data_IF_940562829460
#
_entry.id   IF_940562829460
#
_cell.length_a   1.000
_cell.length_b   1.000
_cell.length_c   1.000
_cell.angle_alpha   90.00
_cell.angle_beta   90.00
_cell.angle_gamma   90.00
#
_symmetry.space_group_name_H-M   'P 1'
#
loop_
_entity.id
_entity.type
_entity.pdbx_description
1 polymer ?
#
# COMPACT_ATOMS: atom_id res chain seq x y z
N UNK A 1 -81.71 -39.34 -29.06
CA UNK A 1 -82.11 -38.70 -30.31
C UNK A 1 -80.96 -37.88 -30.64
N UNK A 2 -80.17 -38.01 -31.62
CA UNK A 2 -79.45 -37.13 -32.06
C UNK A 2 -78.77 -35.89 -31.71
N UNK A 3 -76.81 -35.93 -31.69
CA UNK A 3 -75.85 -35.99 -32.87
C UNK A 3 -75.28 -34.62 -32.45
N UNK A 4 -73.80 -35.00 -32.57
CA UNK A 4 -72.88 -34.16 -33.79
C UNK A 4 -72.62 -32.69 -32.20
N UNK A 5 -70.81 -32.51 -32.13
CA UNK A 5 -69.79 -33.38 -32.42
C UNK A 5 -68.86 -31.82 -33.06
N UNK A 6 -68.27 -31.93 -32.82
CA UNK A 6 -66.59 -31.31 -33.50
C UNK A 6 -65.66 -30.16 -33.04
N UNK A 7 -64.86 -30.15 -32.22
CA UNK A 7 -63.73 -29.97 -33.32
C UNK A 7 -62.48 -28.81 -32.02
N UNK A 8 -61.79 -29.14 -31.88
CA UNK A 8 -60.18 -28.69 -30.98
C UNK A 8 -59.66 -28.00 -31.93
N UNK A 9 -58.82 -26.78 -31.98
CA UNK A 9 -57.37 -26.80 -30.96
C UNK A 9 -56.86 -24.94 -31.11
N UNK A 10 -56.10 -25.04 -29.98
CA UNK A 10 -55.20 -24.15 -30.52
C UNK A 10 -54.84 -22.56 -29.34
N UNK A 11 -53.41 -22.65 -28.95
CA UNK A 11 -52.67 -21.99 -27.72
C UNK A 11 -52.63 -20.73 -28.69
N UNK A 12 -52.05 -20.21 -27.77
CA UNK A 12 -51.54 -18.51 -28.50
C UNK A 12 -51.18 -16.97 -27.02
N UNK A 13 -49.97 -17.33 -26.58
CA UNK A 13 -49.82 -16.20 -25.72
C UNK A 13 -49.38 -15.14 -26.06
N UNK A 14 -50.24 -14.35 -25.30
CA UNK A 14 -49.44 -12.62 -25.65
C UNK A 14 -49.45 -12.06 -24.25
N UNK A 15 -48.40 -11.66 -23.08
CA UNK A 15 -46.70 -10.26 -23.52
C UNK A 15 -48.43 -9.35 -22.60
N UNK A 16 -48.45 -9.24 -21.29
CA UNK A 16 -48.19 -8.14 -20.45
C UNK A 16 -47.01 -7.00 -20.43
N UNK A 17 -47.19 -6.11 -21.24
CA UNK A 17 -46.36 -5.18 -21.22
C UNK A 17 -46.52 -3.81 -20.45
N UNK A 18 -45.64 -3.63 -19.50
CA UNK A 18 -46.23 -2.58 -18.42
C UNK A 18 -44.61 -1.94 -18.27
N UNK A 19 -44.63 -1.17 -19.45
CA UNK A 19 -43.39 -0.01 -19.19
C UNK A 19 -43.93 1.39 -18.46
N UNK A 20 -43.86 1.38 -17.55
CA UNK A 20 -43.30 2.48 -16.37
C UNK A 20 -42.30 3.36 -16.61
N UNK A 21 -41.58 4.45 -17.20
CA UNK A 21 -40.41 4.77 -17.19
C UNK A 21 -40.28 4.90 -15.38
N UNK A 22 -39.62 4.33 -14.38
CA UNK A 22 -39.12 4.44 -13.10
C UNK A 22 -38.08 5.15 -13.52
N UNK A 23 -37.97 6.90 -13.21
CA UNK A 23 -37.07 7.64 -13.05
C UNK A 23 -36.22 7.16 -11.86
N UNK A 24 -34.55 6.68 -12.20
CA UNK A 24 -34.15 6.22 -11.26
C UNK A 24 -33.78 7.76 -11.04
N UNK A 25 -33.75 7.94 -9.70
CA UNK A 25 -33.26 9.27 -8.89
C UNK A 25 -31.91 8.50 -8.46
N UNK A 26 -30.85 9.06 -8.10
CA UNK A 26 -29.45 8.45 -8.06
C UNK A 26 -29.59 8.66 -6.70
N UNK A 27 -29.48 7.99 -5.83
CA UNK A 27 -29.27 7.91 -4.36
C UNK A 27 -28.13 9.16 -4.13
N UNK A 28 -27.83 9.75 -3.29
CA UNK A 28 -27.13 10.80 -3.01
C UNK A 28 -25.51 10.38 -2.94
N UNK A 29 -25.35 9.27 -2.95
CA UNK A 29 -24.24 9.03 -2.05
C UNK A 29 -23.33 7.79 -2.74
N UNK A 30 -23.51 8.22 -4.65
CA UNK A 30 -22.46 7.11 -5.11
C UNK A 30 -21.15 7.89 -5.66
N UNK A 31 -21.46 9.31 -5.85
CA UNK A 31 -20.02 10.08 -5.79
C UNK A 31 -18.95 9.81 -4.20
N UNK A 32 -19.43 9.27 -3.15
CA UNK A 32 -18.67 8.62 -1.84
C UNK A 32 -18.12 7.29 -2.11
N UNK A 33 -18.37 6.44 -3.28
CA UNK A 33 -17.86 4.82 -3.43
C UNK A 33 -16.50 5.23 -4.40
N UNK A 34 -15.77 6.55 -4.50
CA UNK A 34 -14.53 6.28 -4.58
C UNK A 34 -13.30 5.97 -3.43
N UNK A 35 -13.96 4.83 -2.92
CA UNK A 35 -13.18 4.30 -2.69
C UNK A 35 -11.34 3.96 -3.46
N UNK A 36 -10.63 5.31 -3.40
CA UNK A 36 -9.53 5.07 -3.44
C UNK A 36 -9.00 4.01 -2.41
N UNK A 37 -7.88 3.16 -2.89
CA UNK A 37 -8.04 2.13 -2.49
C UNK A 37 -6.48 2.67 -1.63
N UNK A 38 -5.94 2.42 -0.41
CA UNK A 38 -4.65 2.68 -0.23
C UNK A 38 -3.69 1.96 -0.98
N UNK A 39 -2.36 2.34 -0.70
CA UNK A 39 -1.53 2.22 -1.78
C UNK A 39 -1.08 0.72 -1.29
N UNK A 40 -1.26 0.21 -2.37
CA UNK A 40 -0.57 -1.65 -1.95
C UNK A 40 0.95 -1.67 -2.32
N UNK A 41 1.25 -1.67 -1.24
CA UNK A 41 3.15 -1.63 -0.60
C UNK A 41 3.62 -2.96 -0.61
N UNK A 42 2.49 -3.84 -0.35
CA UNK A 42 3.09 -5.42 -0.73
C UNK A 42 3.45 -5.68 -2.23
N UNK A 43 2.74 -5.52 -3.44
CA UNK A 43 2.76 -5.46 -4.51
C UNK A 43 3.67 -4.70 -4.82
N UNK A 44 3.94 -3.39 -4.30
CA UNK A 44 5.09 -2.92 -5.09
C UNK A 44 6.38 -3.88 -4.34
N UNK A 45 6.78 -3.92 -2.93
CA UNK A 45 7.95 -4.96 -2.07
C UNK A 45 8.09 -6.07 -3.34
N UNK A 46 6.80 -6.97 -3.65
CA UNK A 46 6.95 -7.83 -4.22
C UNK A 46 7.64 -7.72 -5.88
N UNK A 47 7.08 -7.16 -6.25
CA UNK A 47 8.20 -6.55 -7.96
C UNK A 47 9.24 -6.50 -7.97
N UNK A 48 9.73 -5.48 -6.33
CA UNK A 48 10.64 -4.84 -6.84
C UNK A 48 11.76 -6.21 -6.09
N UNK A 49 11.21 -6.79 -5.51
CA UNK A 49 12.52 -8.21 -4.76
C UNK A 49 12.24 -9.69 -5.89
N UNK A 50 11.16 -9.15 -7.15
CA UNK A 50 11.39 -10.50 -8.08
C UNK A 50 12.24 -9.84 -8.97
N UNK A 51 12.80 -8.67 -9.22
CA UNK A 51 13.54 -7.52 -10.14
C UNK A 51 14.29 -7.67 -9.70
N UNK A 52 14.68 -7.67 -8.43
CA UNK A 52 16.32 -7.78 -7.75
C UNK A 52 16.89 -9.27 -7.78
N UNK A 53 15.84 -10.42 -7.75
CA UNK A 53 16.02 -11.84 -7.68
C UNK A 53 16.94 -11.91 -8.78
N UNK A 54 16.28 -11.64 -10.43
CA UNK A 54 16.51 -11.97 -11.43
C UNK A 54 17.86 -11.11 -11.84
N UNK A 55 18.28 -9.70 -11.34
CA UNK A 55 19.15 -9.51 -11.90
C UNK A 55 20.26 -9.30 -10.84
N UNK A 56 19.93 -10.52 -9.68
CA UNK A 56 20.98 -10.39 -8.72
C UNK A 56 22.03 -9.06 -8.87
N UNK A 57 21.77 -8.07 -8.34
CA UNK A 57 22.91 -7.04 -8.28
C UNK A 57 23.55 -6.95 -7.02
N UNK A 58 24.75 -6.86 -7.14
CA UNK A 58 25.63 -6.53 -5.47
C UNK A 58 24.90 -5.49 -4.62
N UNK A 59 25.09 -5.37 -3.65
CA UNK A 59 24.43 -4.47 -2.40
C UNK A 59 25.36 -4.00 -1.74
N UNK A 60 25.56 -2.68 -1.49
CA UNK A 60 26.51 -1.95 -0.40
C UNK A 60 25.40 -2.09 0.84
N UNK A 61 25.92 -2.49 1.93
CA UNK A 61 24.72 -2.42 3.37
C UNK A 61 25.71 -1.79 4.00
N UNK A 62 25.28 -0.37 4.66
CA UNK A 62 25.63 0.40 5.82
C UNK A 62 24.97 0.05 6.90
N UNK A 63 25.31 -0.22 8.28
CA UNK A 63 25.00 -0.17 9.50
C UNK A 63 25.26 0.47 10.68
N UNK A 64 25.33 1.68 11.10
CA UNK A 64 25.06 2.54 12.26
C UNK A 64 25.08 1.55 13.59
N UNK A 65 25.98 1.46 13.68
CA UNK A 65 26.54 1.08 15.15
C UNK A 65 26.17 1.86 16.72
N UNK A 66 25.79 1.15 17.61
CA UNK A 66 24.90 1.92 19.05
C UNK A 66 26.58 2.70 19.48
N UNK A 67 27.81 2.19 19.25
CA UNK A 67 28.84 3.12 19.40
C UNK A 67 29.21 4.18 18.21
N UNK A 68 28.23 4.60 17.49
CA UNK A 68 28.81 5.32 16.32
C UNK A 68 29.45 4.87 15.31
N UNK A 69 29.78 3.80 15.51
CA UNK A 69 30.96 2.64 14.54
C UNK A 69 29.82 2.76 13.37
N UNK A 70 30.03 2.90 11.33
CA UNK A 70 29.54 2.21 10.65
C UNK A 70 29.94 0.92 10.24
N UNK A 71 29.35 0.01 9.96
CA UNK A 71 29.87 -0.65 9.40
C UNK A 71 29.54 -0.95 7.58
N UNK A 72 30.39 -1.53 6.76
CA UNK A 72 29.93 -1.54 5.12
C UNK A 72 30.51 -2.90 5.19
N UNK A 73 28.96 -3.44 4.39
CA UNK A 73 29.41 -4.60 4.13
C UNK A 73 28.98 -4.94 2.32
N UNK A 74 29.50 -5.42 1.70
CA UNK A 74 28.91 -5.75 0.47
C UNK A 74 28.42 -6.99 0.35
N UNK A 75 27.12 -7.11 -0.50
CA UNK A 75 26.06 -8.47 -0.15
C UNK A 75 26.01 -9.03 -1.57
N UNK A 76 26.72 -10.01 -2.25
CA UNK A 76 26.20 -10.83 -3.14
C UNK A 76 26.11 -12.09 -3.05
N UNK A 77 25.26 -13.13 -3.35
CA UNK A 77 23.97 -12.80 -3.22
C UNK A 77 23.16 -12.64 -2.12
N UNK A 78 21.99 -11.77 -2.28
CA UNK A 78 20.87 -11.39 -1.37
C UNK A 78 19.56 -11.62 -1.40
N UNK A 79 18.99 -12.00 -0.28
CA UNK A 79 17.42 -12.47 -0.21
C UNK A 79 16.60 -11.61 -0.15
N UNK A 80 16.27 -10.91 -1.61
CA UNK A 80 15.73 -9.72 -1.37
C UNK A 80 14.10 -9.71 -0.48
N UNK A 81 13.52 -10.99 -0.57
CA UNK A 81 12.17 -10.73 0.10
C UNK A 81 12.64 -11.04 1.38
N UNK A 82 13.37 -11.59 2.30
CA UNK A 82 14.01 -11.07 3.81
C UNK A 82 14.40 -9.96 4.02
N UNK A 83 15.62 -9.29 2.84
CA UNK A 83 15.66 -7.85 3.02
C UNK A 83 14.90 -6.62 2.92
N UNK A 84 13.64 -6.84 2.39
CA UNK A 84 12.48 -5.75 2.27
C UNK A 84 11.69 -6.07 3.02
N UNK A 85 11.80 -7.09 4.11
CA UNK A 85 10.43 -7.81 5.06
C UNK A 85 10.45 -6.34 6.19
N UNK A 86 11.19 -5.92 6.30
CA UNK A 86 10.73 -4.74 7.55
C UNK A 86 9.74 -3.52 6.67
N UNK A 87 10.09 -3.54 5.64
CA UNK A 87 9.14 -2.65 4.46
C UNK A 87 7.23 -2.67 5.48
N UNK A 88 7.10 -4.38 5.38
CA UNK A 88 5.74 -4.43 5.48
C UNK A 88 5.28 -4.34 6.54
N UNK A 89 5.66 -3.46 7.42
CA UNK A 89 5.46 -2.62 8.44
C UNK A 89 4.65 -1.35 8.23
N UNK A 90 4.71 -0.64 7.37
CA UNK A 90 4.46 0.21 6.87
C UNK A 90 3.12 -0.08 5.77
N UNK A 91 2.50 -1.54 6.00
CA UNK A 91 1.28 -1.60 4.92
C UNK A 91 0.17 -1.13 5.76
N UNK A 92 -0.33 -0.34 4.95
CA UNK A 92 -1.52 0.18 5.35
C UNK A 92 -2.93 -0.27 4.68
N UNK A 93 -2.54 -1.11 3.50
CA UNK A 93 -3.89 -1.55 2.75
C UNK A 93 -4.40 -2.88 2.66
N UNK A 94 -4.52 -3.07 4.23
CA UNK A 94 -5.49 -4.25 5.26
C UNK A 94 -6.84 -3.89 5.23
N UNK A 95 -7.39 -4.84 4.79
CA UNK A 95 -9.03 -4.37 4.66
C UNK A 95 -9.50 -3.87 6.31
N UNK A 96 -8.89 -4.33 7.30
CA UNK A 96 -9.48 -4.01 8.83
C UNK A 96 -8.88 -2.42 8.86
N UNK A 97 -7.91 -1.39 8.04
CA UNK A 97 -7.57 -0.39 8.47
C UNK A 97 -8.22 0.52 7.13
N UNK A 98 -9.21 -0.05 6.31
CA UNK A 98 -9.96 0.98 5.64
C UNK A 98 -10.43 2.20 6.50
N UNK A 99 -10.42 3.43 5.64
CA UNK A 99 -11.35 4.47 6.47
C UNK A 99 -9.94 4.96 7.55
N UNK A 100 -9.22 4.14 8.41
CA UNK A 100 -8.42 4.66 9.27
C UNK A 100 -7.48 6.09 8.87
N UNK A 101 -7.13 5.75 7.68
CA UNK A 101 -6.33 6.86 7.38
C UNK A 101 -7.02 8.23 6.27
N UNK A 102 -6.63 9.23 6.94
CA UNK A 102 -6.57 10.35 6.10
C UNK A 102 -5.78 10.47 4.75
N UNK A 103 -6.38 10.78 3.54
CA UNK A 103 -5.66 10.61 2.56
C UNK A 103 -5.88 11.87 1.67
N UNK A 104 -4.26 12.45 1.18
CA UNK A 104 -3.95 13.95 0.54
C UNK A 104 -3.32 13.60 -0.82
N UNK A 105 -3.92 14.30 -1.77
CA UNK A 105 -3.14 13.73 -3.19
C UNK A 105 -3.20 15.29 -3.73
N UNK A 106 -1.18 15.70 -3.83
CA UNK A 106 -1.34 16.91 -4.77
C UNK A 106 -0.50 16.12 -6.39
N UNK A 107 -1.18 16.96 -7.38
CA UNK A 107 -0.21 16.37 -8.51
C UNK A 107 0.00 17.64 -9.07
N UNK A 108 1.24 17.05 -10.15
CA UNK A 108 1.89 18.74 -10.55
C UNK A 108 1.43 18.22 -11.88
N UNK A 109 1.54 19.24 -13.12
CA UNK A 109 1.57 19.32 -14.77
C UNK A 109 2.74 18.34 -15.18
N UNK A 110 3.89 18.02 -14.55
CA UNK A 110 5.11 17.25 -15.16
C UNK A 110 4.81 15.83 -14.61
N UNK A 111 3.78 15.84 -14.72
CA UNK A 111 3.13 14.10 -14.42
C UNK A 111 3.25 13.99 -12.56
N UNK A 112 3.94 14.18 -11.55
CA UNK A 112 4.30 13.70 -10.45
C UNK A 112 3.24 13.91 -9.42
N UNK A 113 2.76 12.58 -9.05
CA UNK A 113 1.82 12.80 -8.04
C UNK A 113 2.47 12.37 -6.70
N UNK A 114 1.95 12.94 -5.84
CA UNK A 114 2.44 12.79 -4.20
C UNK A 114 1.25 12.62 -3.55
N UNK A 115 1.33 11.15 -2.87
CA UNK A 115 0.05 11.02 -2.06
C UNK A 115 0.66 10.73 -0.87
N UNK A 116 -0.07 11.11 0.41
CA UNK A 116 0.33 11.14 1.88
C UNK A 116 -0.56 10.44 2.49
N UNK A 117 -1.02 9.17 3.27
CA UNK A 117 -1.78 8.68 4.44
C UNK A 117 -1.56 8.90 5.47
N UNK A 118 -2.47 9.70 6.28
CA UNK A 118 -1.40 9.83 7.94
C UNK A 118 -3.52 9.12 8.66
N UNK A 119 -2.62 8.85 9.98
CA UNK A 119 -3.40 8.06 10.42
C UNK A 119 -4.57 9.07 11.23
N UNK A 120 -5.83 8.50 11.34
CA UNK A 120 -6.83 9.60 12.01
C UNK A 120 -6.47 9.68 13.40
N UNK A 121 -6.63 10.89 13.98
CA UNK A 121 -6.53 11.09 14.96
C UNK A 121 -7.51 9.77 16.22
N UNK A 122 -7.44 9.38 17.24
CA UNK A 122 -7.91 8.36 18.16
C UNK A 122 -7.74 7.59 17.51
N UNK A 123 -6.75 7.00 16.70
CA UNK A 123 -6.39 5.59 15.87
C UNK A 123 -5.44 5.00 16.50
N UNK A 124 -5.38 3.60 17.20
CA UNK A 124 -4.74 2.94 17.58
C UNK A 124 -3.76 1.79 16.71
N UNK A 125 -3.04 2.53 15.87
CA UNK A 125 -2.24 2.00 14.16
C UNK A 125 -1.09 2.51 14.40
N UNK A 126 0.27 1.14 14.05
CA UNK A 126 1.66 1.96 14.24
C UNK A 126 1.92 2.86 13.25
N UNK A 127 1.27 2.78 12.06
CA UNK A 127 2.13 3.55 10.83
C UNK A 127 1.35 5.09 11.10
N UNK A 128 1.97 6.00 11.36
CA UNK A 128 2.14 7.48 11.36
C UNK A 128 1.10 8.13 10.08
N UNK A 129 2.15 8.00 9.29
CA UNK A 129 1.86 8.26 8.04
C UNK A 129 3.05 7.47 6.81
N UNK A 130 2.23 7.52 5.81
CA UNK A 130 3.05 6.28 4.92
C UNK A 130 2.47 7.95 3.65
N UNK A 131 3.96 7.95 2.70
CA UNK A 131 4.11 9.00 1.54
C UNK A 131 4.79 8.27 0.41
N UNK A 132 3.96 8.66 -0.51
CA UNK A 132 4.08 7.62 -2.20
C UNK A 132 4.05 8.81 -2.99
N UNK A 133 5.42 8.83 -3.43
CA UNK A 133 5.54 9.67 -4.70
C UNK A 133 5.56 8.98 -6.13
N UNK A 134 4.84 9.64 -6.96
CA UNK A 134 4.71 8.82 -8.18
C UNK A 134 5.14 9.51 -9.37
N UNK A 135 5.71 9.07 -10.68
CA UNK A 135 5.66 10.23 -11.61
C UNK A 135 5.55 8.92 -13.02
N UNK A 136 4.47 9.81 -13.65
CA UNK A 136 3.49 8.58 -14.76
C UNK A 136 3.36 7.27 -14.38
N UNK A 137 2.49 6.89 -12.91
CA UNK A 137 2.47 5.79 -12.50
C UNK A 137 3.37 5.44 -11.93
N UNK A 138 4.79 5.23 -12.19
CA UNK A 138 5.86 4.60 -11.80
C UNK A 138 6.24 5.13 -10.42
N UNK A 139 6.07 4.21 -9.33
CA UNK A 139 6.46 4.31 -7.55
C UNK A 139 8.21 5.29 -8.08
N UNK A 140 8.10 6.57 -7.55
CA UNK A 140 10.12 6.82 -7.45
C UNK A 140 9.90 7.03 -6.22
N UNK A 141 9.18 7.07 -5.23
CA UNK A 141 9.63 7.14 -3.18
C UNK A 141 8.46 6.29 -2.69
N UNK A 142 8.89 5.82 -1.26
CA UNK A 142 7.68 5.76 -0.79
C UNK A 142 8.71 5.85 0.08
N UNK A 143 7.77 6.64 1.83
CA UNK A 143 8.89 6.79 2.97
C UNK A 143 7.42 6.73 3.65
N UNK A 144 7.73 6.00 4.73
CA UNK A 144 6.70 5.95 6.23
C UNK A 144 7.53 6.18 7.70
N UNK A 145 6.36 6.53 7.81
CA UNK A 145 7.02 6.66 10.11
C UNK A 145 6.29 5.62 10.78
N UNK A 146 6.45 5.00 10.94
CA UNK A 146 5.93 3.60 11.85
C UNK A 146 6.26 3.47 13.54
N UNK A 147 5.21 3.84 14.48
CA UNK A 147 5.64 4.09 15.42
C UNK A 147 5.16 3.36 16.87
N UNK A 148 5.44 3.10 17.79
CA UNK A 148 4.52 2.17 18.78
C UNK A 148 4.75 2.86 20.25
N UNK A 149 4.14 3.17 20.83
CA UNK A 149 3.90 3.74 21.91
C UNK A 149 3.62 3.29 23.19
N UNK A 150 4.04 2.81 24.22
CA UNK A 150 3.07 2.11 25.25
C UNK A 150 3.66 2.13 26.63
N UNK A 151 2.94 2.10 27.43
CA UNK A 151 3.70 2.42 29.19
C UNK A 151 5.52 1.40 29.03
N UNK A 152 5.34 0.57 28.40
CA UNK A 152 6.87 -0.41 28.58
C UNK A 152 7.78 0.05 27.68
N UNK A 153 7.25 0.23 26.25
CA UNK A 153 8.27 0.59 25.14
C UNK A 153 7.65 1.65 24.44
N UNK A 154 8.66 2.51 24.26
CA UNK A 154 8.23 3.38 22.96
C UNK A 154 9.06 3.02 21.74
N UNK A 155 9.00 3.58 20.38
CA UNK A 155 9.49 2.87 18.98
C UNK A 155 8.89 4.13 18.32
N UNK A 156 9.66 4.38 17.13
CA UNK A 156 10.11 4.78 16.09
C UNK A 156 10.62 4.46 14.98
N UNK A 157 10.17 4.49 13.83
CA UNK A 157 11.18 3.71 12.62
C UNK A 157 10.26 4.87 11.57
N UNK A 158 11.49 5.26 10.74
CA UNK A 158 11.04 6.22 9.73
C UNK A 158 11.87 4.94 8.26
N UNK A 159 10.92 4.31 7.36
CA UNK A 159 11.41 3.42 6.42
C UNK A 159 11.06 4.27 5.41
N UNK A 160 12.62 4.00 4.47
CA UNK A 160 12.58 4.76 2.86
C UNK A 160 12.89 4.24 2.15
N UNK A 161 12.43 4.03 0.48
CA UNK A 161 12.40 3.38 -0.80
C UNK A 161 12.57 4.44 -1.56
N UNK A 162 13.47 4.61 -2.16
CA UNK A 162 13.87 5.60 -3.61
C UNK A 162 14.06 4.94 -4.56
N UNK A 163 13.24 4.72 -5.95
CA UNK A 163 13.01 3.65 -7.06
C UNK A 163 13.29 4.73 -8.23
N UNK A 164 14.00 5.70 -8.59
CA UNK A 164 14.45 6.29 -9.65
C UNK A 164 14.05 5.34 -10.78
N UNK A 165 13.30 6.24 -11.75
CA UNK A 165 12.53 5.41 -12.99
C UNK A 165 12.28 4.15 -12.80
N UNK A 166 11.62 3.70 -11.64
CA UNK A 166 10.37 2.85 -11.53
C UNK A 166 10.98 1.08 -10.86
N UNK A 167 12.63 1.24 -10.69
CA UNK A 167 13.57 0.45 -9.78
C UNK A 167 13.96 1.18 -8.64
N UNK A 168 14.11 0.25 -7.57
CA UNK A 168 14.08 0.42 -6.48
C UNK A 168 16.02 0.24 -6.60
N UNK A 169 16.67 1.45 -6.14
CA UNK A 169 17.85 1.89 -6.32
C UNK A 169 18.76 2.00 -4.91
N UNK A 170 17.85 2.38 -3.69
CA UNK A 170 18.11 2.80 -2.71
C UNK A 170 17.34 2.13 -1.73
N UNK A 171 17.94 1.77 -0.47
CA UNK A 171 16.45 1.72 1.05
C UNK A 171 17.03 2.46 2.19
N UNK A 172 16.36 2.63 3.35
CA UNK A 172 16.69 3.03 4.57
C UNK A 172 15.73 2.90 5.75
N UNK A 173 16.39 2.13 6.41
CA UNK A 173 15.58 2.00 7.77
C UNK A 173 16.25 2.56 9.27
N UNK A 174 15.68 4.28 9.58
CA UNK A 174 16.26 4.62 10.84
C UNK A 174 15.62 3.91 11.45
N UNK A 175 15.83 4.15 13.10
CA UNK A 175 14.82 4.03 14.05
C UNK A 175 15.39 4.21 15.44
N UNK A 176 14.15 4.59 16.63
CA UNK A 176 14.84 4.72 18.10
C UNK A 176 14.16 3.89 18.82
N UNK A 177 14.30 3.22 19.87
CA UNK A 177 13.83 2.15 20.72
C UNK A 177 14.14 2.22 21.99
N UNK A 178 13.09 2.63 22.99
CA UNK A 178 13.19 2.82 24.37
C UNK A 178 12.30 2.06 25.58
N UNK A 179 13.39 1.12 26.31
CA UNK A 179 12.69 0.64 27.02
C UNK A 179 12.40 1.08 28.12
N UNK A 180 11.20 0.90 29.12
CA UNK A 180 11.36 1.48 30.60
C UNK A 180 13.08 1.39 31.42
N UNK A 181 13.00 2.26 31.86
CA UNK A 181 14.71 1.69 32.92
C UNK A 181 15.84 1.85 32.29
N UNK A 182 15.21 2.09 30.75
CA UNK A 182 17.03 1.75 30.08
C UNK A 182 17.15 3.07 28.85
N UNK A 183 18.50 3.10 28.28
CA UNK A 183 18.77 4.08 27.77
C UNK A 183 18.14 3.96 25.95
N UNK A 184 17.77 5.37 25.25
CA UNK A 184 17.29 4.39 24.29
C UNK A 184 18.51 4.44 23.02
N UNK A 185 18.18 3.09 22.28
CA UNK A 185 19.12 2.77 21.11
C UNK A 185 18.45 3.40 20.44
N UNK A 186 19.72 3.65 19.37
CA UNK A 186 19.51 4.22 18.01
C UNK A 186 20.64 3.26 16.92
N UNK A 187 19.47 3.54 15.32
CA UNK A 187 19.97 2.64 14.61
C UNK A 187 20.05 3.05 13.09
N UNK A 188 20.45 2.58 12.59
CA UNK A 188 20.50 3.20 10.95
C UNK A 188 20.88 1.95 9.91
N UNK A 189 20.28 1.43 9.04
CA UNK A 189 20.33 0.44 7.82
C UNK A 189 20.34 1.33 6.68
N UNK A 190 21.29 1.44 5.67
CA UNK A 190 20.92 1.96 4.37
C UNK A 190 21.93 0.68 3.34
N UNK A 191 20.76 0.46 2.19
CA UNK A 191 21.29 -0.36 1.13
C UNK A 191 21.72 0.54 -0.02
N UNK A 192 22.71 0.04 -0.64
CA UNK A 192 23.08 1.02 -2.00
C UNK A 192 22.76 0.21 -2.88
N UNK A 193 21.99 -0.34 -3.96
CA UNK A 193 21.49 -1.37 -5.06
C UNK A 193 22.52 -0.84 -6.54
N UNK A 194 23.25 -1.58 -6.41
CA UNK A 194 24.10 -1.85 -7.65
C UNK A 194 23.54 -2.11 -9.22
N UNK A 195 24.12 -1.23 -10.09
CA UNK A 195 23.38 -1.08 -11.40
C UNK A 195 23.55 -2.42 -12.46
#
# INVERSE_FOLDING_TARGET
>A
MRKRGLVLPVALAMLLTACGPENDVPAPNEALRQHTSYFNLPAFLSEQSTELNRRKPAVEKQVLLRDGGLETERLTPTDWARELQIFQQADIDKPALRGLYLVDSVATPDGLLRRTYRRRPGVEQPVRQLLVVSRNGQVQQVRATVSQDNPLVYSSKTLELDSPNGQLSTYRVQGVQKLILFDSVRYAVRGTIGQ
#
